data_IF_241850700484
#
_entry.id   IF_241850700484
#
_cell.length_a   1.000
_cell.length_b   1.000
_cell.length_c   1.000
_cell.angle_alpha   90.00
_cell.angle_beta   90.00
_cell.angle_gamma   90.00
#
_symmetry.space_group_name_H-M   'P 1'
#
loop_
_entity.id
_entity.type
_entity.pdbx_description
1 polymer ?
#
# COMPACT_ATOMS: atom_id res chain seq x y z
N UNK A 1 -75.93 15.82 -6.76
CA UNK A 1 -74.58 14.73 -6.65
C UNK A 1 -74.19 14.21 -7.91
N UNK A 2 -72.66 14.46 -7.54
CA UNK A 2 -71.76 13.71 -8.57
C UNK A 2 -70.52 14.24 -8.22
N UNK A 3 -70.20 12.70 -7.04
CA UNK A 3 -69.07 12.24 -6.38
C UNK A 3 -67.66 12.95 -7.38
N UNK A 4 -66.89 13.21 -6.88
CA UNK A 4 -65.26 13.95 -7.25
C UNK A 4 -65.08 12.88 -7.71
N UNK A 5 -64.06 12.57 -9.08
CA UNK A 5 -62.84 12.02 -9.20
C UNK A 5 -61.94 12.18 -8.93
N UNK A 6 -61.50 11.20 -7.91
CA UNK A 6 -60.07 11.38 -7.35
C UNK A 6 -59.04 10.89 -8.03
N UNK A 7 -58.40 11.97 -8.54
CA UNK A 7 -57.16 11.50 -9.18
C UNK A 7 -56.09 10.99 -8.41
N UNK A 8 -56.13 9.82 -8.42
CA UNK A 8 -54.40 8.92 -7.68
C UNK A 8 -53.77 9.14 -8.27
N UNK A 9 -52.68 9.87 -7.78
CA UNK A 9 -51.35 10.31 -9.00
C UNK A 9 -50.66 9.74 -7.94
N UNK A 10 -50.20 8.27 -9.08
CA UNK A 10 -49.62 6.75 -9.07
C UNK A 10 -47.87 7.94 -8.77
N UNK A 11 -47.48 7.26 -7.85
CA UNK A 11 -45.70 7.50 -7.22
C UNK A 11 -45.20 7.27 -8.33
N UNK A 12 -44.60 7.76 -8.91
CA UNK A 12 -42.73 7.07 -9.43
C UNK A 12 -42.52 6.50 -8.95
N UNK A 13 -42.11 5.05 -8.93
CA UNK A 13 -41.05 4.01 -8.62
C UNK A 13 -39.85 4.36 -8.27
N UNK A 14 -39.12 4.04 -7.16
CA UNK A 14 -37.90 4.48 -6.92
C UNK A 14 -37.24 3.75 -8.00
N UNK A 15 -36.58 4.54 -9.07
CA UNK A 15 -35.72 3.85 -9.61
C UNK A 15 -34.36 3.58 -9.25
N UNK A 16 -34.34 1.95 -9.39
CA UNK A 16 -33.12 1.17 -8.62
C UNK A 16 -31.66 1.38 -9.11
N UNK A 17 -31.40 2.51 -8.83
CA UNK A 17 -29.69 2.64 -9.13
C UNK A 17 -29.11 1.39 -8.37
N UNK A 18 -28.57 0.68 -9.32
CA UNK A 18 -27.80 0.11 -8.83
C UNK A 18 -26.09 0.56 -7.81
N UNK A 19 -25.94 0.83 -6.95
CA UNK A 19 -24.60 0.68 -6.48
C UNK A 19 -24.60 0.95 -4.72
N UNK A 20 -25.10 -0.02 -3.98
CA UNK A 20 -25.04 -0.30 -2.50
C UNK A 20 -24.60 -1.41 -2.04
N UNK A 21 -23.24 -1.63 -2.32
CA UNK A 21 -22.38 -2.41 -1.57
C UNK A 21 -22.27 -2.70 -0.61
N UNK A 22 -23.51 -2.53 0.20
CA UNK A 22 -23.05 -1.94 2.14
C UNK A 22 -22.94 -3.37 2.36
N UNK A 23 -21.52 -3.86 1.96
CA UNK A 23 -20.81 -5.26 3.44
C UNK A 23 -19.38 -5.08 2.65
N UNK A 24 -18.72 -4.02 3.58
CA UNK A 24 -17.45 -4.08 3.79
C UNK A 24 -16.26 -4.50 2.55
N UNK A 25 -16.28 -3.77 1.38
CA UNK A 25 -15.48 -3.97 0.64
C UNK A 25 -13.64 -2.64 1.34
N UNK A 26 -12.72 -3.10 1.40
CA UNK A 26 -12.17 -2.57 2.17
C UNK A 26 -11.34 -1.39 0.94
N UNK A 27 -11.63 -0.19 1.80
CA UNK A 27 -11.45 0.84 0.64
C UNK A 27 -9.88 0.87 0.27
N UNK A 28 -10.02 0.85 -1.76
CA UNK A 28 -8.60 0.63 -2.14
C UNK A 28 -7.02 1.50 -1.56
N UNK A 29 -7.18 2.46 -0.68
CA UNK A 29 -5.86 3.43 -0.28
C UNK A 29 -6.24 2.26 1.24
N UNK A 30 -6.78 1.58 1.97
CA UNK A 30 -6.45 0.53 2.99
C UNK A 30 -5.83 -0.58 2.35
N UNK A 31 -6.12 -0.77 1.18
CA UNK A 31 -5.29 -1.92 0.53
C UNK A 31 -3.57 -2.28 0.69
N UNK A 32 -2.96 -2.95 1.51
CA UNK A 32 -1.26 -3.09 1.41
C UNK A 32 -1.38 -2.85 -0.34
N UNK A 33 -0.99 -2.15 -0.70
CA UNK A 33 0.21 -2.36 -1.68
C UNK A 33 1.17 -3.17 -1.76
N UNK A 34 1.26 -3.77 -2.19
CA UNK A 34 2.88 -4.45 -2.65
C UNK A 34 3.49 -4.92 -1.40
N UNK A 35 3.20 -5.85 -0.13
CA UNK A 35 3.92 -5.85 0.85
C UNK A 35 5.58 -5.02 1.04
N UNK A 36 5.66 -3.96 1.92
CA UNK A 36 6.52 -3.16 1.78
C UNK A 36 7.95 -4.14 1.83
N UNK A 37 8.39 -3.67 0.65
CA UNK A 37 9.60 -4.13 -0.28
C UNK A 37 10.90 -3.12 1.15
N UNK A 38 10.65 -3.43 2.20
CA UNK A 38 11.56 -3.12 3.42
C UNK A 38 12.56 -2.08 2.70
N UNK A 39 12.74 -1.14 2.61
CA UNK A 39 14.27 -0.58 2.11
C UNK A 39 14.85 -0.13 3.59
N UNK A 40 15.24 -1.29 3.52
CA UNK A 40 16.11 -1.36 5.30
C UNK A 40 17.30 -0.43 5.12
N UNK A 41 17.64 0.44 5.69
CA UNK A 41 17.85 1.44 5.54
C UNK A 41 19.42 1.50 6.95
N UNK A 42 18.88 0.37 7.73
CA UNK A 42 20.07 -0.11 8.95
C UNK A 42 20.58 -1.47 8.08
N UNK A 43 21.71 -1.60 7.44
CA UNK A 43 21.96 -2.77 7.03
C UNK A 43 23.30 -3.22 8.58
N UNK A 44 23.07 -4.10 8.39
CA UNK A 44 23.56 -5.15 9.44
C UNK A 44 25.05 -5.27 9.25
N UNK A 45 26.02 -5.59 9.76
CA UNK A 45 27.88 -5.17 9.63
C UNK A 45 27.82 -6.35 8.61
N UNK A 46 27.62 -7.38 8.60
CA UNK A 46 28.29 -8.52 7.39
C UNK A 46 27.56 -8.43 6.04
N UNK A 47 26.49 -7.48 5.89
CA UNK A 47 26.01 -6.74 4.72
C UNK A 47 26.74 -5.60 4.01
N UNK A 48 26.84 -4.70 5.20
CA UNK A 48 28.33 -3.88 4.92
C UNK A 48 29.54 -3.91 4.68
N UNK A 49 29.87 -5.44 5.12
CA UNK A 49 31.10 -6.11 4.32
C UNK A 49 31.03 -6.49 2.74
N UNK A 50 29.99 -7.00 2.88
CA UNK A 50 29.98 -7.88 1.43
C UNK A 50 29.45 -6.61 0.14
N UNK A 51 28.81 -5.35 0.60
CA UNK A 51 28.64 -4.27 -0.06
C UNK A 51 29.90 -3.51 -0.09
N UNK A 52 31.10 -3.54 0.90
CA UNK A 52 31.92 -2.65 0.69
C UNK A 52 33.43 -3.88 -0.25
N UNK A 53 32.82 -5.08 0.27
CA UNK A 53 33.94 -6.29 -0.91
C UNK A 53 33.05 -5.82 -2.28
N UNK A 54 31.87 -6.06 -2.83
CA UNK A 54 31.25 -5.89 -3.71
C UNK A 54 32.24 -4.33 -4.48
N UNK A 55 32.09 -3.50 -3.38
CA UNK A 55 32.82 -2.36 -4.16
C UNK A 55 34.64 -2.22 -4.40
N UNK A 56 35.07 -3.00 -3.89
CA UNK A 56 36.65 -3.28 -3.90
C UNK A 56 37.00 -2.41 -3.09
N UNK A 57 36.25 -1.49 -1.89
CA UNK A 57 37.04 -0.74 -0.80
C UNK A 57 37.30 -1.95 0.33
N UNK A 58 37.10 -2.94 0.47
CA UNK A 58 37.13 -4.36 1.70
C UNK A 58 37.78 -5.40 0.94
N UNK A 59 39.19 -6.00 1.50
CA UNK A 59 39.75 -7.14 1.26
C UNK A 59 39.43 -8.24 2.23
N UNK A 60 39.75 -9.44 1.80
CA UNK A 60 39.72 -10.34 2.92
C UNK A 60 41.16 -10.23 3.87
N UNK A 61 41.10 -10.64 5.29
CA UNK A 61 41.95 -9.76 5.94
C UNK A 61 41.84 -8.58 6.36
N UNK A 62 41.05 -7.80 5.85
CA UNK A 62 40.72 -6.34 6.65
C UNK A 62 39.47 -6.39 7.89
N UNK A 63 39.58 -5.46 8.62
CA UNK A 63 39.40 -5.81 9.87
C UNK A 63 37.56 -5.31 9.91
N UNK A 64 36.72 -5.87 10.35
CA UNK A 64 35.36 -6.30 10.60
C UNK A 64 34.73 -5.07 11.13
N UNK A 65 36.17 -4.09 11.59
CA UNK A 65 35.33 -3.55 13.26
C UNK A 65 36.18 -1.84 12.40
N UNK A 66 34.81 -0.21 12.72
CA UNK A 66 35.37 0.43 12.08
C UNK A 66 35.28 1.17 10.57
N UNK A 67 34.24 0.19 9.76
CA UNK A 67 34.35 -0.13 8.30
C UNK A 67 33.83 1.40 7.81
N UNK A 68 34.23 2.04 6.72
CA UNK A 68 33.73 3.39 5.80
C UNK A 68 32.12 3.19 6.04
N UNK A 69 31.51 4.33 6.23
CA UNK A 69 30.53 5.00 6.06
C UNK A 69 29.81 4.21 4.97
N UNK A 70 29.21 3.76 4.96
CA UNK A 70 28.42 3.04 3.38
C UNK A 70 27.06 3.34 2.99
N UNK A 71 26.31 4.13 2.28
CA UNK A 71 24.88 3.91 1.34
C UNK A 71 24.73 2.34 0.83
N UNK A 72 23.48 2.22 1.39
CA UNK A 72 23.02 1.20 0.95
C UNK A 72 22.32 1.15 -0.59
N UNK A 73 22.90 0.10 -1.62
CA UNK A 73 22.65 0.69 -2.73
C UNK A 73 21.10 0.59 -3.07
N UNK A 74 20.60 1.39 -3.90
CA UNK A 74 19.22 2.06 -4.43
C UNK A 74 18.20 0.51 -4.61
#
# INVERSE_FOLDING_TARGET
>A
MGYRQLYIRTLPKPETTLIQTTFMSQHPSLKSGGGLVVKRNVLKRFERVALLKKRGQWKAGDRVQGLRKTKADV
#
